data_IF_710327884500
#
_entry.id   IF_710327884500
#
_cell.length_a   1.000
_cell.length_b   1.000
_cell.length_c   1.000
_cell.angle_alpha   90.00
_cell.angle_beta   90.00
_cell.angle_gamma   90.00
#
_symmetry.space_group_name_H-M   'P 1'
#
loop_
_entity.id
_entity.type
_entity.pdbx_description
1 polymer ?
#
# COMPACT_ATOMS: atom_id res chain seq x y z
N UNK A 1 29.31 25.99 -5.20
CA UNK A 1 28.66 24.20 -5.47
C UNK A 1 27.41 24.58 -5.53
N UNK A 2 26.78 24.42 -6.49
CA UNK A 2 25.64 23.89 -6.41
C UNK A 2 24.97 22.49 -6.09
N UNK A 3 24.41 22.33 -4.73
CA UNK A 3 24.07 20.36 -4.46
C UNK A 3 23.43 20.24 -5.91
N UNK A 4 23.58 19.00 -6.40
CA UNK A 4 23.05 18.21 -7.09
C UNK A 4 21.37 18.32 -6.67
N UNK A 5 20.46 18.83 -6.88
CA UNK A 5 19.06 18.62 -6.72
C UNK A 5 18.76 17.03 -7.08
N UNK A 6 18.08 16.46 -6.28
CA UNK A 6 17.47 14.97 -6.42
C UNK A 6 16.26 15.34 -7.42
N UNK A 7 16.57 14.80 -8.55
CA UNK A 7 15.29 14.79 -9.54
C UNK A 7 14.55 13.36 -9.98
N UNK A 8 13.66 13.22 -9.13
CA UNK A 8 13.45 11.77 -8.95
C UNK A 8 12.67 11.65 -10.38
N UNK A 9 12.22 12.36 -11.36
CA UNK A 9 11.83 12.09 -12.27
C UNK A 9 12.91 11.77 -13.53
N UNK A 10 14.21 12.63 -13.74
CA UNK A 10 15.28 12.23 -14.35
C UNK A 10 15.89 10.89 -13.82
N UNK A 11 15.97 10.48 -12.31
CA UNK A 11 16.59 9.13 -12.09
C UNK A 11 15.70 8.42 -12.49
N UNK A 12 14.50 8.25 -12.50
CA UNK A 12 13.46 7.20 -12.72
C UNK A 12 13.71 6.79 -14.16
N UNK A 13 13.68 7.87 -15.26
CA UNK A 13 13.81 7.47 -16.40
C UNK A 13 14.92 7.24 -16.80
N UNK A 14 16.47 7.22 -15.91
CA UNK A 14 17.36 6.90 -16.50
C UNK A 14 17.36 5.55 -16.01
N UNK A 15 17.39 4.88 -14.90
CA UNK A 15 17.01 3.60 -14.23
C UNK A 15 16.07 2.50 -15.33
N UNK A 16 15.04 3.65 -15.76
CA UNK A 16 13.93 2.33 -16.51
C UNK A 16 14.43 2.16 -17.78
N UNK A 17 15.26 3.04 -18.32
CA UNK A 17 16.08 2.89 -20.04
C UNK A 17 16.80 1.59 -19.61
N UNK A 18 17.99 1.92 -18.42
CA UNK A 18 18.88 0.48 -17.88
C UNK A 18 17.74 -0.50 -17.83
N UNK A 19 17.28 -0.41 -16.77
CA UNK A 19 16.15 -2.17 -16.70
C UNK A 19 15.57 -2.42 -17.83
N UNK A 20 15.06 -1.49 -18.93
CA UNK A 20 14.22 -2.17 -20.00
C UNK A 20 15.89 -2.80 -20.97
N UNK A 21 16.39 -1.63 -21.46
CA UNK A 21 17.78 -2.37 -21.89
C UNK A 21 18.59 -3.89 -21.46
N UNK A 22 18.22 -3.98 -20.17
CA UNK A 22 18.87 -5.33 -19.50
C UNK A 22 17.90 -6.38 -19.47
N UNK A 23 16.29 -6.24 -19.43
CA UNK A 23 15.13 -6.60 -19.60
C UNK A 23 15.19 -7.55 -20.87
N UNK A 24 15.41 -6.85 -21.87
CA UNK A 24 15.41 -7.06 -23.37
C UNK A 24 17.00 -8.34 -23.52
N UNK A 25 18.16 -7.88 -22.81
CA UNK A 25 19.05 -8.73 -23.05
C UNK A 25 19.38 -9.74 -22.40
N UNK A 26 18.64 -10.29 -21.30
CA UNK A 26 19.20 -11.26 -20.00
C UNK A 26 17.67 -10.71 -18.40
N UNK A 27 17.68 -11.65 -17.58
CA UNK A 27 17.41 -11.62 -16.45
C UNK A 27 18.08 -10.50 -15.84
N UNK A 28 17.07 -9.15 -15.83
CA UNK A 28 17.90 -8.10 -14.91
C UNK A 28 18.05 -8.18 -13.89
N UNK A 29 19.02 -7.46 -13.48
CA UNK A 29 19.73 -7.65 -11.86
C UNK A 29 18.61 -7.74 -10.57
N UNK A 30 18.60 -8.67 -9.90
CA UNK A 30 17.25 -8.44 -8.58
C UNK A 30 17.69 -7.17 -7.90
N UNK A 31 18.71 -6.57 -7.45
CA UNK A 31 18.99 -5.27 -7.03
C UNK A 31 18.77 -4.25 -8.08
N UNK A 32 19.16 -4.02 -9.23
CA UNK A 32 18.40 -3.14 -10.02
C UNK A 32 16.76 -2.89 -10.27
N UNK A 33 16.50 -4.21 -10.37
CA UNK A 33 14.68 -4.48 -10.54
C UNK A 33 14.55 -3.52 -8.99
N UNK A 34 15.04 -4.21 -8.13
CA UNK A 34 14.41 -3.40 -6.66
C UNK A 34 14.81 -1.96 -6.48
N UNK A 35 16.07 -1.18 -7.24
CA UNK A 35 16.45 -0.31 -6.98
C UNK A 35 15.09 0.42 -8.24
N UNK A 36 14.99 0.05 -9.12
CA UNK A 36 13.66 0.98 -10.06
C UNK A 36 12.52 0.71 -9.12
N UNK A 37 12.14 -0.34 -8.55
CA UNK A 37 11.01 -0.57 -8.30
C UNK A 37 10.70 0.40 -6.69
N UNK A 38 11.87 0.91 -6.29
CA UNK A 38 11.98 1.80 -4.96
C UNK A 38 11.37 3.23 -5.72
N UNK A 39 12.06 3.38 -7.11
CA UNK A 39 11.49 4.78 -7.46
C UNK A 39 10.08 5.02 -7.95
N UNK A 40 9.72 4.16 -8.77
CA UNK A 40 8.08 3.42 -9.21
C UNK A 40 7.16 3.51 -7.90
N UNK A 41 7.99 3.06 -6.75
CA UNK A 41 6.97 3.31 -5.55
C UNK A 41 6.66 4.92 -4.93
N UNK A 42 7.90 5.54 -5.39
CA UNK A 42 7.88 7.27 -4.86
C UNK A 42 6.85 7.61 -5.87
N UNK A 43 6.56 7.65 -6.80
CA UNK A 43 5.51 8.56 -8.01
C UNK A 43 4.42 8.94 -7.16
N UNK A 44 3.62 9.74 -7.24
CA UNK A 44 2.43 10.16 -7.25
C UNK A 44 1.32 8.78 -7.83
N UNK A 45 1.86 8.35 -9.32
CA UNK A 45 1.03 7.54 -9.87
C UNK A 45 0.51 6.61 -9.43
N UNK A 46 -0.99 6.19 -9.07
CA UNK A 46 -1.05 4.87 -8.74
C UNK A 46 -0.67 3.68 -9.68
N UNK A 47 -0.32 3.87 -10.82
CA UNK A 47 0.00 2.64 -12.03
C UNK A 47 0.77 2.23 -11.60
N UNK A 48 1.84 3.23 -11.63
CA UNK A 48 3.57 3.35 -11.24
C UNK A 48 3.71 2.51 -10.22
N UNK A 49 2.96 2.86 -8.70
CA UNK A 49 2.75 2.07 -7.87
C UNK A 49 2.74 1.14 -8.05
N UNK A 50 1.20 0.27 -8.50
CA UNK A 50 1.20 -0.84 -8.90
C UNK A 50 2.34 -1.90 -9.64
N UNK A 51 2.88 -1.10 -10.37
CA UNK A 51 4.33 -1.42 -11.63
C UNK A 51 4.96 -2.13 -10.38
N UNK A 52 6.05 -0.97 -9.40
CA UNK A 52 6.64 -1.48 -8.46
C UNK A 52 6.02 -2.28 -7.38
N UNK A 53 5.17 -2.76 -7.38
CA UNK A 53 4.57 -3.83 -6.55
C UNK A 53 4.45 -5.33 -7.41
N UNK A 54 3.88 -5.09 -8.44
CA UNK A 54 4.31 -6.55 -9.60
C UNK A 54 6.36 -6.86 -9.53
N UNK A 55 7.10 -6.03 -9.97
CA UNK A 55 8.30 -5.89 -9.48
C UNK A 55 9.13 -6.08 -8.41
N UNK A 56 8.26 -5.34 -7.50
CA UNK A 56 8.01 -6.54 -6.10
C UNK A 56 7.90 -7.86 -5.38
N UNK A 57 7.25 -8.18 -6.35
CA UNK A 57 6.35 -10.01 -5.79
C UNK A 57 7.14 -10.50 -6.74
N UNK A 58 7.74 -10.29 -8.01
CA UNK A 58 8.86 -10.72 -8.79
C UNK A 58 10.05 -11.09 -7.87
N UNK A 59 10.83 -10.00 -7.61
CA UNK A 59 11.54 -10.48 -6.92
C UNK A 59 11.78 -10.99 -5.69
N UNK A 60 10.33 -11.45 -4.96
CA UNK A 60 9.84 -11.96 -3.82
C UNK A 60 10.04 -13.50 -4.23
N UNK A 61 9.75 -13.96 -5.71
CA UNK A 61 9.70 -15.49 -6.14
C UNK A 61 10.87 -15.87 -6.30
N UNK A 62 11.98 -14.97 -6.90
CA UNK A 62 13.35 -15.49 -7.08
C UNK A 62 14.00 -15.62 -5.68
N UNK A 63 13.09 -15.14 -4.94
CA UNK A 63 14.18 -15.50 -3.64
C UNK A 63 14.87 -14.25 -2.60
N UNK A 64 14.73 -13.22 -3.48
CA UNK A 64 15.35 -11.52 -2.48
C UNK A 64 14.29 -11.07 -1.58
N UNK A 65 14.20 -12.16 -0.98
CA UNK A 65 13.28 -12.03 0.54
C UNK A 65 14.07 -10.85 1.57
N UNK A 66 14.46 -9.51 1.15
CA UNK A 66 14.96 -9.07 2.02
C UNK A 66 14.04 -8.05 3.18
N UNK A 67 14.74 -7.84 4.79
CA UNK A 67 13.55 -7.15 5.19
C UNK A 67 13.06 -5.76 4.42
N UNK A 68 13.90 -5.22 3.75
CA UNK A 68 13.84 -4.05 2.92
C UNK A 68 12.66 -4.36 2.25
N UNK A 69 12.45 -5.06 1.18
CA UNK A 69 12.00 -5.58 0.17
C UNK A 69 10.14 -5.38 0.78
N UNK A 70 10.02 -6.47 2.20
CA UNK A 70 9.11 -6.50 2.36
C UNK A 70 8.38 -5.23 3.32
N UNK A 71 9.68 -4.21 3.51
CA UNK A 71 9.03 -2.80 3.90
C UNK A 71 8.28 -2.06 2.83
N UNK A 72 8.98 -1.86 2.10
CA UNK A 72 9.01 -1.10 0.84
C UNK A 72 6.91 -1.77 0.40
N UNK A 73 7.32 -2.85 -0.19
CA UNK A 73 5.72 -3.54 -0.45
C UNK A 73 4.89 -3.15 0.67
N UNK A 74 5.23 -3.30 1.84
CA UNK A 74 4.31 -2.67 2.87
C UNK A 74 3.98 -1.28 2.74
N UNK A 75 4.83 -0.39 2.59
CA UNK A 75 4.62 1.40 2.17
C UNK A 75 4.09 1.21 0.87
N UNK A 76 4.27 0.47 -0.18
CA UNK A 76 3.61 0.79 -1.54
C UNK A 76 1.67 0.59 -1.19
N UNK A 77 1.35 -0.75 -0.78
CA UNK A 77 -0.04 -0.97 -0.43
C UNK A 77 -0.29 0.01 0.75
N UNK A 78 0.57 0.86 1.49
CA UNK A 78 -0.06 1.76 2.26
C UNK A 78 -0.77 3.04 1.31
N UNK A 79 0.27 3.22 0.32
CA UNK A 79 -0.26 4.36 -0.32
C UNK A 79 -1.40 4.40 -1.42
N UNK A 80 -1.54 2.58 -1.52
CA UNK A 80 -2.66 2.68 -2.34
C UNK A 80 -3.80 2.37 -1.52
N UNK A 81 -3.90 2.44 -0.14
CA UNK A 81 -5.15 2.54 0.87
C UNK A 81 -5.32 0.74 0.75
N UNK A 82 -4.58 -0.16 0.33
CA UNK A 82 -4.65 -1.53 0.67
C UNK A 82 -3.94 -2.33 2.18
N UNK A 83 -5.18 -1.28 2.96
CA UNK A 83 -4.20 -1.77 4.67
C UNK A 83 -4.41 -2.96 5.18
N UNK A 84 -5.20 -3.73 5.11
CA UNK A 84 -4.86 -5.26 5.07
C UNK A 84 -3.81 -6.15 4.35
N UNK A 85 -3.17 -5.50 3.47
CA UNK A 85 -2.25 -6.43 2.49
C UNK A 85 -1.31 -5.52 3.22
N UNK A 86 -0.74 -4.39 3.20
CA UNK A 86 -0.22 -3.36 3.54
C UNK A 86 0.66 -4.06 5.25
N UNK A 87 -0.79 -4.59 6.56
CA UNK A 87 -0.40 -5.12 7.36
C UNK A 87 0.13 -6.48 7.74
N UNK A 88 -0.33 -7.23 6.75
CA UNK A 88 0.10 -8.61 6.78
C UNK A 88 1.57 -8.42 5.97
N UNK A 89 1.79 -8.01 5.29
CA UNK A 89 3.82 -7.45 4.97
C UNK A 89 4.50 -6.81 6.09
N UNK A 90 3.91 -5.89 6.94
CA UNK A 90 4.96 -5.53 8.09
C UNK A 90 4.99 -6.83 8.92
N UNK A 91 4.03 -7.17 9.50
CA UNK A 91 3.62 -8.14 10.34
C UNK A 91 4.47 -9.28 10.09
N UNK A 92 4.62 -9.77 8.79
CA UNK A 92 5.83 -10.24 8.31
C UNK A 92 7.15 -10.16 8.58
N UNK A 93 7.17 -8.85 8.40
CA UNK A 93 8.87 -8.33 8.56
C UNK A 93 9.15 -8.25 10.29
N UNK A 94 7.99 -8.26 11.26
CA UNK A 94 8.61 -7.90 12.62
C UNK A 94 8.12 -9.27 12.86
N UNK A 95 7.79 -10.10 12.04
CA UNK A 95 8.42 -11.72 12.57
C UNK A 95 10.03 -12.23 12.39
N UNK A 96 10.54 -11.54 11.29
CA UNK A 96 11.64 -11.62 11.14
C UNK A 96 12.73 -10.64 11.81
N UNK A 97 12.46 -9.41 11.78
CA UNK A 97 12.92 -8.30 12.86
C UNK A 97 12.13 -7.52 14.26
N UNK A 98 11.80 -8.06 15.12
CA UNK A 98 10.74 -7.61 16.33
C UNK A 98 11.50 -6.45 16.32
N UNK A 99 12.55 -5.77 16.23
CA UNK A 99 13.25 -4.77 16.81
C UNK A 99 13.19 -3.81 15.93
N UNK A 100 12.77 -3.56 14.83
CA UNK A 100 13.15 -2.61 13.79
C UNK A 100 11.99 -1.24 13.73
N UNK A 101 12.38 -0.49 14.19
CA UNK A 101 11.84 0.46 14.44
C UNK A 101 10.86 1.20 13.23
N UNK A 102 12.00 1.36 12.00
CA UNK A 102 10.96 1.45 10.68
C UNK A 102 10.02 0.63 10.54
N UNK A 103 9.63 -1.11 10.92
CA UNK A 103 8.77 -1.69 10.55
C UNK A 103 7.71 -1.46 11.51
N UNK A 104 7.91 -1.35 12.85
CA UNK A 104 7.34 -0.65 14.37
C UNK A 104 6.12 0.48 13.64
N UNK A 105 6.92 1.29 13.47
CA UNK A 105 6.39 2.73 13.08
C UNK A 105 5.27 2.66 11.95
N UNK A 106 5.74 2.17 10.71
CA UNK A 106 5.03 1.57 9.64
C UNK A 106 3.71 0.65 10.12
N UNK A 107 3.97 -0.26 10.86
CA UNK A 107 2.79 -1.26 11.29
C UNK A 107 1.91 0.08 12.50
N UNK A 108 2.50 1.06 13.10
CA UNK A 108 1.34 1.91 13.92
C UNK A 108 0.63 2.55 13.09
N UNK A 109 1.30 3.27 11.95
CA UNK A 109 0.56 4.26 10.76
C UNK A 109 -0.35 3.53 10.11
N UNK A 110 -0.13 2.12 9.68
CA UNK A 110 -1.56 1.37 9.16
C UNK A 110 -2.64 1.31 9.82
N UNK A 111 -2.22 1.04 11.32
CA UNK A 111 -3.13 0.36 12.14
C UNK A 111 -4.45 1.66 12.68
N UNK A 112 -3.44 2.93 12.60
CA UNK A 112 -4.23 4.19 12.33
C UNK A 112 -4.87 4.81 11.40
N UNK A 113 -4.83 4.34 10.32
CA UNK A 113 -5.52 4.24 8.72
C UNK A 113 -6.71 3.57 8.79
N UNK A 114 -6.36 2.28 9.39
CA UNK A 114 -7.28 0.96 9.23
C UNK A 114 -8.44 1.39 10.32
N UNK A 115 -8.20 1.55 11.29
CA UNK A 115 -8.92 2.22 12.56
C UNK A 115 -10.33 3.68 12.20
N UNK A 116 -9.83 4.32 11.67
CA UNK A 116 -10.77 5.74 10.96
C UNK A 116 -11.83 5.39 9.73
N UNK A 117 -10.95 4.00 8.95
CA UNK A 117 -11.74 3.45 7.86
C UNK A 117 -13.12 2.56 8.26
N UNK A 118 -12.51 1.74 9.32
CA UNK A 118 -13.34 0.80 9.80
C UNK A 118 -14.62 1.17 10.81
N UNK A 119 -14.41 2.69 11.84
CA UNK A 119 -15.07 3.35 12.23
C UNK A 119 -16.18 4.23 11.04
N UNK A 120 -15.90 4.70 10.10
CA UNK A 120 -16.39 5.20 8.78
C UNK A 120 -17.55 4.46 8.04
N UNK A 121 -17.50 3.24 8.08
CA UNK A 121 -18.43 2.15 7.90
C UNK A 121 -19.30 1.71 8.61
N UNK A 122 -18.52 1.60 9.86
CA UNK A 122 -20.07 1.25 10.82
C UNK A 122 -20.75 2.20 11.34
N UNK A 123 -20.45 3.42 10.78
CA UNK A 123 -21.41 4.54 11.75
C UNK A 123 -22.98 4.82 10.10
N UNK A 124 -22.61 4.32 9.30
CA UNK A 124 -23.36 4.59 8.00
C UNK A 124 -24.01 3.24 7.95
N UNK A 125 -23.69 2.44 8.46
CA UNK A 125 -24.84 0.80 8.76
C UNK A 125 -25.85 1.14 9.86
N UNK A 126 -25.27 1.94 10.90
CA UNK A 126 -25.79 2.42 11.33
C UNK A 126 -27.08 3.44 11.39
N UNK A 127 -26.49 4.22 10.54
CA UNK A 127 -27.60 5.45 9.85
C UNK A 127 -28.46 5.00 9.35
N UNK A 128 -28.47 4.25 8.39
CA UNK A 128 -29.16 3.24 7.75
C UNK A 128 -30.38 2.73 8.35
N UNK A 129 -29.81 1.72 9.27
CA UNK A 129 -30.86 0.62 10.07
C UNK A 129 -31.42 1.56 10.93
N UNK A 130 -31.13 2.31 11.56
CA UNK A 130 -31.64 3.42 12.18
C UNK A 130 -33.15 4.29 11.58
N UNK A 131 -32.78 4.33 10.33
CA UNK A 131 -33.51 4.98 8.99
C UNK A 131 -34.50 3.81 8.75
N UNK A 132 -34.27 2.80 8.61
CA UNK A 132 -35.22 1.61 8.20
C UNK A 132 -36.30 1.43 9.66
N UNK A 133 -35.68 1.25 10.68
CA UNK A 133 -36.59 1.27 11.92
C UNK A 133 -37.29 2.10 12.03
N UNK A 134 -37.46 3.29 12.28
CA UNK A 134 -38.02 4.38 12.24
C UNK A 134 -39.14 4.58 11.16
N UNK A 135 -38.44 4.00 9.85
CA UNK A 135 -39.94 4.24 8.86
C UNK A 135 -40.75 3.10 9.31
N UNK A 136 -40.26 1.85 9.50
CA UNK A 136 -41.02 0.81 9.58
C UNK A 136 -42.26 1.58 10.87
N UNK A 137 -41.49 1.23 12.02
CA UNK A 137 -42.32 2.18 13.39
C UNK A 137 -43.14 3.55 12.65
N UNK A 138 -42.97 4.03 11.95
CA UNK A 138 -44.12 4.94 11.59
C UNK A 138 -45.04 4.23 10.31
N UNK A 139 -44.71 3.49 9.57
CA UNK A 139 -45.69 3.27 8.83
C UNK A 139 -46.70 2.09 9.58
N UNK A 140 -46.11 1.19 10.56
CA UNK A 140 -46.91 0.46 11.23
C UNK A 140 -47.64 1.49 12.57
N UNK A 141 -47.24 2.83 13.26
CA UNK A 141 -48.26 3.05 13.78
C UNK A 141 -49.72 4.38 12.77
N UNK A 142 -49.45 4.20 11.77
CA UNK A 142 -50.38 4.70 10.11
C UNK A 142 -51.01 3.75 10.56
N UNK A 143 -50.94 2.68 9.63
CA UNK A 143 -51.73 1.20 10.22
C UNK A 143 -52.63 1.36 11.25
N UNK A 144 -52.39 1.61 12.47
CA UNK A 144 -53.01 1.04 13.61
C UNK A 144 -54.21 2.18 14.17
N UNK A 145 -53.64 3.05 13.06
CA UNK A 145 -54.56 4.60 13.65
C UNK A 145 -56.31 4.62 12.47
N UNK A 146 -56.11 3.88 11.03
CA UNK A 146 -57.67 3.18 10.51
C UNK A 146 -57.58 2.18 10.80
#
# INVERSE_FOLDING_TARGET
MAEPRFDLEQETSALREEYYSQAQASNPSPRLQFEYACLLSCSPNREEIREALELFNELLEIGFDRPDCLYQISLAHLKLGEYALAKRRVEMLLRIDPRNLSALSLHSLIMDRTSHDGIVGTIIILAVTAGVVIYLIQTWRKKMQH
#
